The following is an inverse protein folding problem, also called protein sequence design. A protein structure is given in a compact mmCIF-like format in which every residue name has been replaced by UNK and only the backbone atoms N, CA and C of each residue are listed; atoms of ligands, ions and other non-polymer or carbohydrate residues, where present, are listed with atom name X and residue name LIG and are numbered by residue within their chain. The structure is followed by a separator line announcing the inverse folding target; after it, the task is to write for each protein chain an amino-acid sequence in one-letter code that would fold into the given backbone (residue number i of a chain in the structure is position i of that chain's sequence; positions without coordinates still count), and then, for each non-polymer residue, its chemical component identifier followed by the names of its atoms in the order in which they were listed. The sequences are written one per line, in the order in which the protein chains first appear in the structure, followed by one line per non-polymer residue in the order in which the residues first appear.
data_IF_220253281056
#
_entry.id   IF_220253281056
#
_cell.length_a   1.000
_cell.length_b   1.000
_cell.length_c   1.000
_cell.angle_alpha   90.00
_cell.angle_beta   90.00
_cell.angle_gamma   90.00
#
_symmetry.space_group_name_H-M   'P 1'
#
loop_
_entity.id
_entity.type
_entity.pdbx_description
1 polymer ?
#
# COMPACT_ATOMS: atom_id res chain seq x y z
N UNK A 1 -17.45 15.52 1.48
CA UNK A 1 -16.11 15.28 0.86
C UNK A 1 -16.17 13.89 1.45
N UNK A 2 -15.67 13.44 0.16
CA UNK A 2 -15.51 11.43 0.56
C UNK A 2 -14.06 11.22 1.00
N UNK A 3 -14.28 10.74 2.18
CA UNK A 3 -12.64 10.32 2.88
C UNK A 3 -12.25 9.06 2.78
N UNK A 4 -11.38 8.88 2.14
CA UNK A 4 -11.16 7.73 2.35
C UNK A 4 -10.40 7.30 3.52
N UNK A 5 -10.69 6.07 4.50
CA UNK A 5 -9.93 5.46 4.93
C UNK A 5 -8.86 4.88 4.85
N UNK A 6 -7.72 5.69 5.16
CA UNK A 6 -6.70 5.32 5.03
C UNK A 6 -6.40 3.89 5.51
N UNK A 7 -7.07 3.40 6.85
CA UNK A 7 -6.46 2.03 7.15
C UNK A 7 -7.22 0.62 6.24
N UNK A 8 -8.61 1.11 5.51
CA UNK A 8 -8.93 -0.06 4.80
C UNK A 8 -8.57 0.13 3.43
N UNK A 9 -7.66 1.70 2.99
CA UNK A 9 -6.76 1.23 1.69
C UNK A 9 -5.76 0.55 1.82
N UNK A 10 -4.85 0.77 2.98
CA UNK A 10 -3.61 0.15 3.30
C UNK A 10 -4.02 -1.65 3.75
N UNK A 11 -5.21 -2.05 3.96
CA UNK A 11 -5.48 -3.59 4.38
C UNK A 11 -5.69 -3.86 2.72
N UNK A 12 -6.36 -3.41 2.43
CA UNK A 12 -6.86 -3.79 0.54
C UNK A 12 -5.72 -3.90 -0.28
N UNK A 13 -4.74 -2.95 -0.20
CA UNK A 13 -3.87 -3.17 -0.87
C UNK A 13 -2.81 -4.14 -0.35
N UNK A 14 -2.50 -4.61 0.74
CA UNK A 14 -2.45 -5.80 1.29
C UNK A 14 -2.35 -7.02 1.35
N UNK A 15 -3.80 -6.78 0.68
CA UNK A 15 -4.29 -8.01 0.70
C UNK A 15 -4.10 -8.70 -0.61
N UNK A 16 -4.51 -7.62 -1.47
CA UNK A 16 -4.43 -7.85 -3.18
C UNK A 16 -3.07 -7.88 -3.55
N UNK A 17 -1.78 -7.85 -2.88
CA UNK A 17 -0.41 -7.57 -3.59
C UNK A 17 -0.31 -9.03 -2.59
N UNK A 18 -0.60 -9.59 -1.25
CA UNK A 18 -0.25 -11.09 -1.18
C UNK A 18 -1.11 -11.84 -2.14
N UNK A 19 -1.81 -11.54 -2.08
CA UNK A 19 -3.28 -12.83 -3.35
C UNK A 19 -2.61 -12.78 -4.88
N UNK A 20 -1.52 -11.59 -5.10
CA UNK A 20 -0.60 -11.77 -6.11
C UNK A 20 0.73 -12.51 -5.92
N UNK A 21 0.91 -12.94 -4.55
CA UNK A 21 2.48 -12.94 -4.29
C UNK A 21 3.51 -12.38 -4.45
N UNK A 22 3.44 -11.17 -4.50
CA UNK A 22 4.43 -10.02 -4.71
C UNK A 22 4.79 -9.26 -3.11
N UNK A 23 6.27 -8.75 -2.88
CA UNK A 23 7.10 -8.40 -2.03
C UNK A 23 6.19 -6.78 -2.10
N UNK A 24 6.54 -6.22 -1.00
CA UNK A 24 6.22 -4.43 -0.88
C UNK A 24 7.37 -4.14 -2.19
N UNK A 25 8.86 -4.45 -2.45
CA UNK A 25 9.45 -3.84 -3.52
C UNK A 25 8.89 -4.63 -4.81
N UNK A 26 8.43 -5.40 -5.19
CA UNK A 26 7.86 -6.11 -6.22
C UNK A 26 7.38 -5.66 -6.43
N UNK A 27 5.66 -5.00 -5.71
CA UNK A 27 4.80 -3.49 -5.80
C UNK A 27 5.20 -2.52 -6.33
N UNK A 28 6.00 -2.02 -5.37
CA UNK A 28 6.52 -0.79 -5.67
C UNK A 28 7.54 -0.34 -7.26
N UNK A 29 8.10 -1.42 -7.57
CA UNK A 29 8.95 -1.78 -8.91
C UNK A 29 7.71 -1.34 -9.71
N UNK A 30 6.73 -2.52 -9.50
CA UNK A 30 5.15 -2.25 -10.58
C UNK A 30 4.94 -0.99 -10.76
N UNK A 31 4.52 -0.50 -9.36
CA UNK A 31 3.95 1.02 -9.32
C UNK A 31 4.68 2.19 -9.66
N UNK A 32 6.09 2.05 -10.05
CA UNK A 32 6.98 3.28 -9.64
C UNK A 32 7.17 3.64 -8.98
N UNK A 33 7.24 3.11 -7.24
CA UNK A 33 7.12 4.07 -6.29
C UNK A 33 8.52 3.52 -5.66
N UNK A 34 8.16 4.12 -4.13
CA UNK A 34 9.31 3.15 -3.07
C UNK A 34 8.46 2.22 -2.74
N UNK A 35 9.15 0.99 -2.05
CA UNK A 35 8.80 0.30 -0.96
C UNK A 35 8.42 0.87 0.38
N UNK A 36 8.89 1.83 0.30
CA UNK A 36 8.50 2.53 1.69
C UNK A 36 7.23 3.14 1.47
N UNK A 37 6.85 3.97 0.32
CA UNK A 37 5.50 4.26 0.12
C UNK A 37 4.56 3.22 0.19
N UNK A 38 4.65 1.86 -0.76
CA UNK A 38 4.09 0.93 -0.06
C UNK A 38 3.71 0.58 1.08
N UNK A 39 4.64 0.89 1.97
CA UNK A 39 4.84 0.36 3.55
C UNK A 39 4.36 1.28 3.98
N UNK A 40 3.93 2.77 3.76
CA UNK A 40 2.81 3.45 4.46
C UNK A 40 1.81 3.18 4.41
N UNK A 41 1.17 3.15 3.09
CA UNK A 41 0.10 2.63 2.76
C UNK A 41 -0.47 1.56 3.41
N UNK A 42 -0.14 0.10 3.24
CA UNK A 42 -0.58 -0.87 3.97
C UNK A 42 -0.47 -0.65 5.74
N UNK A 43 0.35 0.64 6.29
CA UNK A 43 0.14 0.52 7.90
C UNK A 43 -0.78 1.49 7.89
N UNK A 44 -1.33 2.46 6.90
CA UNK A 44 -2.28 3.93 7.05
C UNK A 44 -1.85 5.10 7.64
N UNK A 45 0.00 4.91 7.58
CA UNK A 45 0.31 6.08 7.90
C UNK A 45 0.85 6.90 6.67
N UNK A 46 -0.21 8.28 7.20
CA UNK A 46 0.77 9.26 6.56
C UNK A 46 1.35 10.21 6.89
N UNK A 47 2.89 10.35 6.95
CA UNK A 47 3.71 11.30 7.89
C UNK A 47 3.61 12.45 6.54
N UNK A 48 3.56 13.53 6.45
CA UNK A 48 4.41 14.52 5.90
C UNK A 48 5.88 14.57 5.73
#
# INVERSE_FOLDING_TARGET
MYEIDNQKFGGFVAALRKEKGYTQKELAEKLFLSDKAISKWERGVSHS
#
